data_IF_399469318252
#
_entry.id   IF_399469318252
#
_cell.length_a   1.000
_cell.length_b   1.000
_cell.length_c   1.000
_cell.angle_alpha   90.00
_cell.angle_beta   90.00
_cell.angle_gamma   90.00
#
_symmetry.space_group_name_H-M   'P 1'
#
loop_
_entity.id
_entity.type
_entity.pdbx_description
1 polymer ?
#
# COMPACT_ATOMS: atom_id res chain seq x y z
N UNK A 1 1.62 34.38 -85.28
CA UNK A 1 1.89 33.28 -84.22
C UNK A 1 2.92 32.25 -84.98
N UNK A 2 3.95 32.40 -84.43
CA UNK A 2 4.91 31.20 -85.06
C UNK A 2 4.42 30.21 -83.83
N UNK A 3 4.05 29.05 -84.52
CA UNK A 3 3.62 27.71 -83.36
C UNK A 3 5.12 26.89 -84.00
N UNK A 4 6.01 26.63 -82.78
CA UNK A 4 7.46 26.40 -82.70
C UNK A 4 6.39 24.76 -82.52
N UNK A 5 6.95 24.00 -83.59
CA UNK A 5 6.30 22.32 -83.58
C UNK A 5 7.78 21.88 -83.02
N UNK A 6 7.13 21.26 -81.73
CA UNK A 6 8.16 20.67 -81.03
C UNK A 6 9.16 20.03 -81.54
N UNK A 7 10.57 19.39 -81.43
CA UNK A 7 11.04 18.38 -82.20
C UNK A 7 10.69 16.87 -81.98
N UNK A 8 10.79 16.03 -82.48
CA UNK A 8 10.21 14.29 -82.40
C UNK A 8 11.12 14.10 -81.04
N UNK A 9 10.81 13.76 -80.04
CA UNK A 9 11.43 12.63 -79.23
C UNK A 9 12.06 11.63 -79.71
N UNK A 10 13.07 11.52 -79.78
CA UNK A 10 14.31 10.54 -80.39
C UNK A 10 14.16 8.94 -79.33
N UNK A 11 13.90 7.75 -80.71
CA UNK A 11 13.21 6.53 -80.06
C UNK A 11 14.76 6.44 -79.24
N UNK A 12 15.49 6.70 -79.10
CA UNK A 12 16.66 6.70 -77.57
C UNK A 12 15.91 7.05 -76.21
N UNK A 13 15.43 8.15 -76.71
CA UNK A 13 14.67 8.97 -75.21
C UNK A 13 13.63 7.87 -74.53
N UNK A 14 13.05 7.37 -76.04
CA UNK A 14 11.38 6.81 -75.38
C UNK A 14 12.06 5.45 -74.73
N UNK A 15 13.12 4.93 -75.63
CA UNK A 15 13.45 3.62 -74.37
C UNK A 15 13.89 3.65 -73.13
N UNK A 16 15.00 4.86 -72.80
CA UNK A 16 14.90 5.29 -71.33
C UNK A 16 13.81 5.39 -70.31
N UNK A 17 12.91 6.05 -71.00
CA UNK A 17 11.88 6.69 -70.63
C UNK A 17 11.05 5.00 -70.08
N UNK A 18 10.57 3.87 -70.82
CA UNK A 18 10.20 2.95 -70.81
C UNK A 18 10.86 1.87 -69.62
N UNK A 19 12.01 1.97 -69.65
CA UNK A 19 12.90 1.78 -68.71
C UNK A 19 12.44 2.07 -67.05
N UNK A 20 12.53 3.23 -67.09
CA UNK A 20 12.12 4.34 -66.00
C UNK A 20 10.97 4.01 -65.53
N UNK A 21 10.24 3.60 -66.14
CA UNK A 21 8.58 3.81 -65.80
C UNK A 21 8.41 2.09 -65.09
N UNK A 22 9.59 1.33 -66.24
CA UNK A 22 9.31 -0.62 -65.69
C UNK A 22 9.93 -0.15 -64.15
N UNK A 23 11.02 0.22 -63.88
CA UNK A 23 11.75 0.29 -62.77
C UNK A 23 10.62 1.11 -61.66
N UNK A 24 10.11 1.90 -61.94
CA UNK A 24 9.34 2.71 -60.77
C UNK A 24 8.00 1.95 -60.48
N UNK A 25 7.51 0.74 -61.42
CA UNK A 25 6.20 -0.13 -61.02
C UNK A 25 6.43 -0.94 -60.17
N UNK A 26 7.55 -1.59 -60.25
CA UNK A 26 8.70 -2.44 -59.54
C UNK A 26 8.38 -2.13 -58.10
N UNK A 27 9.07 -1.11 -58.18
CA UNK A 27 9.34 -0.24 -57.11
C UNK A 27 7.89 0.09 -55.97
N UNK A 28 7.23 0.22 -56.61
CA UNK A 28 5.38 0.66 -56.49
C UNK A 28 4.77 -0.66 -56.01
N UNK A 29 5.04 -1.77 -56.92
CA UNK A 29 4.87 -2.80 -56.20
C UNK A 29 5.30 -3.50 -55.20
N UNK A 30 6.45 -3.30 -55.13
CA UNK A 30 7.71 -3.86 -53.67
C UNK A 30 6.91 -3.45 -52.25
N UNK A 31 6.44 -1.98 -53.14
CA UNK A 31 6.61 -0.65 -51.52
C UNK A 31 4.78 -1.02 -51.52
N UNK A 32 3.93 -1.57 -52.04
CA UNK A 32 2.90 -2.17 -51.75
C UNK A 32 2.35 -3.22 -50.65
N UNK A 33 3.56 -4.27 -51.81
CA UNK A 33 3.71 -5.67 -50.80
C UNK A 33 4.00 -5.42 -49.06
N UNK A 34 5.17 -4.44 -48.86
CA UNK A 34 5.94 -4.23 -47.87
C UNK A 34 4.58 -3.33 -46.77
N UNK A 35 4.12 -2.55 -46.95
CA UNK A 35 2.76 -1.91 -46.71
C UNK A 35 1.60 -3.06 -46.05
N UNK A 36 1.56 -3.69 -46.56
CA UNK A 36 0.75 -4.80 -47.19
C UNK A 36 1.42 -5.82 -45.55
N UNK A 37 2.16 -6.67 -45.62
CA UNK A 37 2.87 -7.00 -44.72
C UNK A 37 3.16 -6.30 -43.22
N UNK A 38 3.55 -5.29 -43.15
CA UNK A 38 3.40 -4.11 -42.06
C UNK A 38 2.07 -4.15 -41.23
N UNK A 39 0.90 -3.76 -42.33
CA UNK A 39 -0.36 -4.19 -41.66
C UNK A 39 -0.96 -4.92 -41.27
N UNK A 40 -0.55 -5.98 -41.77
CA UNK A 40 -0.84 -7.47 -41.37
C UNK A 40 -0.33 -7.50 -40.05
N UNK A 41 0.86 -7.14 -39.99
CA UNK A 41 1.29 -7.39 -38.62
C UNK A 41 0.64 -6.81 -37.32
N UNK A 42 0.46 -5.04 -37.95
CA UNK A 42 -0.05 -4.59 -36.92
C UNK A 42 -2.02 -5.13 -36.70
N UNK A 43 -2.37 -5.48 -37.49
CA UNK A 43 -3.60 -6.31 -37.49
C UNK A 43 -3.72 -7.10 -36.47
N UNK A 44 -2.82 -8.35 -36.06
CA UNK A 44 -2.12 -9.64 -35.65
C UNK A 44 -2.37 -8.89 -34.17
N UNK A 45 -1.12 -7.91 -34.12
CA UNK A 45 -1.32 -7.10 -32.51
C UNK A 45 -2.26 -6.92 -32.08
N UNK A 46 -2.98 -5.88 -32.90
CA UNK A 46 -4.47 -5.57 -32.15
C UNK A 46 -5.16 -6.40 -32.01
N UNK A 47 -5.48 -7.67 -32.78
CA UNK A 47 -6.25 -8.80 -32.11
C UNK A 47 -5.25 -9.61 -31.05
N UNK A 48 -4.12 -9.70 -30.93
CA UNK A 48 -3.52 -9.99 -29.51
C UNK A 48 -3.74 -9.19 -28.24
N UNK A 49 -3.84 -7.81 -28.55
CA UNK A 49 -4.18 -6.81 -27.68
C UNK A 49 -5.51 -6.78 -27.34
N UNK A 50 -6.43 -6.92 -27.98
CA UNK A 50 -7.82 -6.94 -27.51
C UNK A 50 -8.67 -8.51 -26.70
N UNK A 51 -7.28 -9.46 -27.20
CA UNK A 51 -7.44 -10.33 -26.50
C UNK A 51 -7.27 -10.54 -24.70
N UNK A 52 -6.00 -9.72 -24.80
CA UNK A 52 -5.39 -9.50 -23.48
C UNK A 52 -5.98 -8.80 -22.62
N UNK A 53 -7.16 -7.95 -23.00
CA UNK A 53 -7.68 -6.80 -22.62
C UNK A 53 -9.37 -7.77 -21.96
N UNK A 54 -9.55 -8.28 -22.77
CA UNK A 54 -10.98 -8.93 -22.71
C UNK A 54 -10.22 -10.28 -21.23
N UNK A 55 -9.22 -10.68 -20.75
CA UNK A 55 -8.86 -11.97 -20.16
C UNK A 55 -8.82 -10.57 -18.91
N UNK A 56 -8.08 -9.29 -19.22
CA UNK A 56 -8.03 -8.68 -17.54
C UNK A 56 -9.23 -7.97 -17.07
N UNK A 57 -10.27 -7.95 -17.36
CA UNK A 57 -11.43 -7.63 -17.86
C UNK A 57 -11.98 -8.86 -16.83
N UNK A 58 -12.17 -10.31 -17.49
CA UNK A 58 -12.20 -11.11 -16.48
C UNK A 58 -12.05 -11.47 -15.35
N UNK A 59 -10.25 -11.43 -15.21
CA UNK A 59 -9.58 -11.18 -14.17
C UNK A 59 -10.60 -10.19 -12.97
N UNK A 60 -10.34 -9.00 -13.40
CA UNK A 60 -11.23 -7.89 -12.26
C UNK A 60 -12.45 -8.66 -12.17
N UNK A 61 -13.48 -8.73 -12.87
CA UNK A 61 -14.60 -9.59 -12.21
C UNK A 61 -14.70 -10.33 -11.99
N UNK A 62 -13.34 -11.54 -11.53
CA UNK A 62 -13.42 -12.77 -10.46
C UNK A 62 -12.73 -12.05 -9.47
N UNK A 63 -12.05 -11.03 -9.35
CA UNK A 63 -11.44 -10.73 -8.09
C UNK A 63 -12.31 -9.49 -7.73
N UNK A 64 -13.44 -9.18 -8.06
CA UNK A 64 -14.44 -8.38 -7.50
C UNK A 64 -15.29 -9.12 -6.50
N UNK A 65 -15.98 -10.19 -7.42
CA UNK A 65 -16.65 -11.34 -6.79
C UNK A 65 -15.92 -12.00 -5.49
N UNK A 66 -14.84 -12.42 -6.03
CA UNK A 66 -14.16 -12.73 -4.77
C UNK A 66 -14.07 -12.10 -2.90
N UNK A 67 -13.38 -10.64 -3.45
CA UNK A 67 -13.99 -9.49 -2.38
C UNK A 67 -15.63 -9.67 -1.91
N UNK A 68 -16.36 -9.28 -2.45
CA UNK A 68 -17.92 -9.45 -2.36
C UNK A 68 -17.97 -10.83 -1.13
N UNK A 69 -17.96 -12.28 -1.93
CA UNK A 69 -17.62 -13.23 -0.84
C UNK A 69 -16.78 -13.07 0.12
N UNK A 70 -15.78 -12.94 0.18
CA UNK A 70 -15.02 -12.69 1.38
C UNK A 70 -15.71 -11.59 2.32
N UNK A 71 -16.28 -10.55 2.12
CA UNK A 71 -16.87 -9.35 3.17
C UNK A 71 -17.95 -9.89 3.52
N UNK A 72 -18.80 -11.48 2.52
CA UNK A 72 -19.99 -11.68 3.17
C UNK A 72 -19.66 -12.72 4.27
N UNK A 73 -18.68 -13.66 3.98
CA UNK A 73 -18.16 -14.48 4.99
C UNK A 73 -17.53 -13.77 6.40
N UNK A 74 -17.10 -13.01 6.47
CA UNK A 74 -16.47 -11.70 7.37
C UNK A 74 -17.72 -11.77 8.46
N UNK A 75 -18.97 -11.13 7.61
CA UNK A 75 -20.11 -10.94 8.05
C UNK A 75 -20.49 -12.13 9.09
N UNK A 76 -20.74 -13.30 8.36
CA UNK A 76 -20.83 -14.89 8.81
C UNK A 76 -20.53 -14.95 10.15
N UNK A 77 -19.28 -14.81 9.90
CA UNK A 77 -18.50 -15.49 11.02
C UNK A 77 -18.54 -14.61 12.29
N UNK A 78 -18.48 -12.80 11.79
CA UNK A 78 -18.84 -12.08 12.99
C UNK A 78 -20.23 -11.77 13.73
N UNK A 79 -21.58 -12.67 13.16
CA UNK A 79 -22.73 -13.09 13.58
C UNK A 79 -22.66 -14.45 14.31
N UNK A 80 -22.27 -15.30 13.42
CA UNK A 80 -21.76 -16.75 14.49
C UNK A 80 -21.02 -16.33 15.53
N UNK A 81 -20.15 -15.45 15.32
CA UNK A 81 -19.47 -15.18 16.84
C UNK A 81 -20.51 -14.57 18.02
N UNK A 82 -21.34 -13.93 17.57
CA UNK A 82 -21.69 -12.72 18.39
C UNK A 82 -23.20 -13.88 18.96
N UNK A 83 -23.47 -14.90 18.11
CA UNK A 83 -24.45 -15.99 18.64
C UNK A 83 -23.76 -16.88 19.77
N UNK A 84 -22.68 -17.42 19.11
CA UNK A 84 -21.76 -18.14 20.01
C UNK A 84 -21.86 -17.62 21.86
N UNK A 85 -21.07 -16.27 21.27
CA UNK A 85 -21.06 -15.86 22.81
C UNK A 85 -22.23 -15.81 23.57
N UNK A 86 -23.87 -15.05 22.93
CA UNK A 86 -24.95 -15.14 23.65
C UNK A 86 -25.42 -16.10 23.99
N UNK A 87 -24.93 -16.94 23.25
CA UNK A 87 -25.45 -19.10 23.92
C UNK A 87 -24.54 -19.24 25.17
N UNK A 88 -23.12 -19.12 25.39
CA UNK A 88 -22.58 -18.91 26.23
C UNK A 88 -23.03 -18.24 27.70
N UNK A 89 -23.26 -16.79 27.45
CA UNK A 89 -23.91 -16.20 28.68
C UNK A 89 -25.06 -16.38 29.08
N UNK A 90 -25.91 -17.48 27.99
CA UNK A 90 -27.21 -17.85 28.38
C UNK A 90 -26.94 -19.13 29.60
N UNK A 91 -25.85 -19.80 29.17
CA UNK A 91 -25.44 -21.21 30.17
C UNK A 91 -25.21 -20.52 31.19
N UNK A 92 -24.68 -19.64 31.55
CA UNK A 92 -24.02 -19.21 32.75
C UNK A 92 -24.92 -18.33 33.71
N UNK A 93 -26.01 -17.92 33.20
CA UNK A 93 -26.77 -17.45 33.94
C UNK A 93 -27.94 -18.73 34.67
N UNK A 94 -28.15 -17.89 35.92
CA UNK A 94 -28.67 -19.66 36.92
C UNK A 94 -27.68 -19.87 37.44
N UNK A 95 -26.28 -20.21 36.81
CA UNK A 95 -25.13 -21.33 37.54
C UNK A 95 -24.67 -20.38 39.18
N UNK A 96 -24.60 -21.26 39.70
CA UNK A 96 -24.32 -20.99 41.44
C UNK A 96 -22.60 -21.12 41.39
N UNK A 97 -22.04 -19.78 41.53
CA UNK A 97 -20.93 -19.70 41.59
C UNK A 97 -20.55 -19.53 43.76
N UNK A 98 -20.12 -20.10 44.11
CA UNK A 98 -19.65 -19.08 45.74
C UNK A 98 -20.70 -19.68 46.20
N UNK A 99 -21.96 -19.79 46.42
CA UNK A 99 -23.21 -20.40 46.74
C UNK A 99 -24.11 -19.13 46.29
N UNK A 100 -23.95 -18.44 45.37
CA UNK A 100 -24.53 -17.02 44.59
C UNK A 100 -24.96 -17.68 43.37
N UNK A 101 -26.10 -16.90 43.24
CA UNK A 101 -26.76 -16.99 41.54
C UNK A 101 -26.12 -15.91 40.92
N UNK A 102 -26.09 -16.36 39.75
CA UNK A 102 -25.53 -15.46 38.05
C UNK A 102 -27.18 -15.23 37.77
N UNK A 103 -27.53 -13.64 37.52
CA UNK A 103 -28.99 -13.46 37.36
C UNK A 103 -28.66 -12.64 35.95
N UNK A 104 -27.55 -12.05 35.38
CA UNK A 104 -27.63 -11.59 34.16
C UNK A 104 -25.99 -11.29 33.72
N UNK A 105 -25.54 -11.39 33.05
CA UNK A 105 -24.57 -11.50 32.00
C UNK A 105 -24.16 -10.42 30.71
N UNK A 106 -23.70 -9.45 30.68
CA UNK A 106 -23.43 -8.29 29.56
C UNK A 106 -22.22 -8.06 29.22
N UNK A 107 -21.82 -7.86 28.43
CA UNK A 107 -20.37 -7.40 27.66
C UNK A 107 -19.32 -6.72 28.84
N UNK A 108 -19.79 -6.57 30.03
CA UNK A 108 -19.14 -5.51 30.42
C UNK A 108 -19.26 -5.64 31.77
N UNK A 109 -20.55 -6.06 32.73
CA UNK A 109 -20.45 -6.73 33.88
C UNK A 109 -21.31 -8.06 33.76
N UNK A 110 -21.23 -7.91 34.87
CA UNK A 110 -21.81 -9.70 35.65
C UNK A 110 -22.53 -9.42 37.14
N UNK A 111 -24.18 -9.30 37.14
CA UNK A 111 -25.08 -9.53 37.77
C UNK A 111 -25.27 -10.45 38.74
N UNK A 112 -24.79 -10.22 39.82
CA UNK A 112 -24.91 -11.79 41.03
C UNK A 112 -26.23 -11.69 42.07
N UNK A 113 -27.25 -12.36 42.13
CA UNK A 113 -28.23 -12.40 43.25
C UNK A 113 -27.56 -13.08 44.70
N UNK A 114 -27.76 -11.82 45.54
CA UNK A 114 -27.37 -12.49 47.06
C UNK A 114 -28.77 -12.52 48.14
N UNK A 115 -28.44 -12.20 48.92
CA UNK A 115 -29.81 -12.54 49.98
C UNK A 115 -29.94 -11.32 50.52
N UNK A 116 -29.42 -10.09 50.51
CA UNK A 116 -29.75 -8.83 50.71
C UNK A 116 -29.88 -7.76 48.85
N UNK A 117 -29.80 -8.38 48.07
CA UNK A 117 -30.12 -8.12 46.76
C UNK A 117 -29.80 -8.32 45.39
N UNK A 118 -28.99 -7.50 44.40
CA UNK A 118 -28.50 -7.91 43.36
C UNK A 118 -27.43 -7.20 43.33
N UNK A 119 -25.99 -7.13 42.91
CA UNK A 119 -24.70 -6.64 42.95
C UNK A 119 -24.23 -7.12 41.31
N UNK A 120 -23.40 -5.67 40.81
CA UNK A 120 -23.23 -5.86 39.84
C UNK A 120 -21.77 -5.38 39.59
N UNK A 121 -20.88 -6.71 39.31
CA UNK A 121 -19.46 -6.45 38.77
C UNK A 121 -19.38 -6.14 37.55
N UNK A 122 -18.65 -4.52 37.41
CA UNK A 122 -17.89 -4.15 36.30
C UNK A 122 -16.34 -5.53 35.94
N UNK A 123 -16.34 -5.34 34.57
CA UNK A 123 -14.98 -6.00 34.11
C UNK A 123 -13.91 -5.58 35.03
N UNK A 124 -13.44 -4.68 35.39
CA UNK A 124 -12.60 -4.32 37.01
C UNK A 124 -12.95 -5.10 37.85
N UNK A 125 -13.91 -5.18 38.00
CA UNK A 125 -14.22 -6.70 38.98
C UNK A 125 -14.58 -7.78 39.49
N UNK A 126 -14.53 -8.26 37.39
CA UNK A 126 -14.84 -9.10 37.63
C UNK A 126 -13.52 -10.25 37.73
N UNK A 127 -13.46 -11.73 38.78
CA UNK A 127 -12.51 -12.40 38.22
C UNK A 127 -12.04 -13.11 36.75
N UNK A 128 -10.60 -12.84 36.92
CA UNK A 128 -10.36 -13.11 34.94
C UNK A 128 -10.82 -14.18 34.53
N UNK A 129 -10.75 -15.48 35.20
CA UNK A 129 -11.76 -16.75 34.65
C UNK A 129 -12.68 -16.10 34.06
N UNK A 130 -13.33 -15.19 35.02
CA UNK A 130 -15.12 -15.07 34.37
C UNK A 130 -15.10 -14.50 33.89
N UNK A 131 -13.76 -12.93 32.95
CA UNK A 131 -13.81 -12.58 32.04
C UNK A 131 -13.63 -13.34 30.25
N UNK A 132 -12.77 -14.22 30.36
CA UNK A 132 -12.39 -15.65 29.89
C UNK A 132 -13.55 -16.20 29.53
N UNK A 133 -14.41 -16.69 30.39
CA UNK A 133 -15.55 -17.84 30.66
C UNK A 133 -16.18 -17.19 29.68
N UNK A 134 -16.72 -15.99 30.04
CA UNK A 134 -18.18 -15.30 29.38
C UNK A 134 -17.80 -14.74 28.54
N UNK A 135 -16.53 -14.76 28.21
CA UNK A 135 -15.87 -13.43 27.02
C UNK A 135 -16.12 -12.24 26.69
N UNK A 136 -15.97 -11.54 28.13
CA UNK A 136 -16.16 -10.37 28.13
C UNK A 136 -15.85 -9.59 27.73
N UNK A 137 -15.84 -8.47 26.80
CA UNK A 137 -15.06 -7.84 26.04
C UNK A 137 -14.45 -6.50 26.71
N UNK A 138 -13.09 -6.20 26.86
CA UNK A 138 -12.58 -5.18 27.65
C UNK A 138 -12.97 -4.05 26.63
N UNK A 139 -13.97 -2.88 27.68
CA UNK A 139 -14.56 -1.74 27.03
C UNK A 139 -12.95 -1.27 26.18
N UNK A 140 -12.52 -0.89 25.27
CA UNK A 140 -12.01 -0.51 24.74
C UNK A 140 -11.78 1.10 25.49
N UNK A 141 -10.68 1.41 26.31
CA UNK A 141 -10.51 2.43 27.06
C UNK A 141 -10.86 3.75 26.17
N UNK A 142 -12.48 4.31 26.62
CA UNK A 142 -12.61 5.47 25.77
C UNK A 142 -11.23 6.72 25.70
N UNK A 143 -10.67 6.57 24.21
CA UNK A 143 -9.78 7.33 24.28
C UNK A 143 -10.24 8.53 24.24
N UNK A 144 -8.77 8.83 25.36
CA UNK A 144 -9.41 9.89 26.39
C UNK A 144 -9.58 11.70 25.52
N UNK A 145 -10.48 12.21 25.82
CA UNK A 145 -11.27 13.13 24.96
C UNK A 145 -9.95 14.48 24.79
N UNK A 146 -8.78 14.17 25.48
CA UNK A 146 -7.95 14.80 25.07
C UNK A 146 -7.15 14.68 23.83
N UNK A 147 -7.18 13.89 23.36
CA UNK A 147 -6.90 13.48 21.81
C UNK A 147 -8.31 13.99 20.77
N UNK A 148 -9.32 14.47 20.71
CA UNK A 148 -10.18 14.59 20.29
C UNK A 148 -9.88 16.28 20.48
N UNK A 149 -9.32 17.13 21.53
CA UNK A 149 -9.51 18.53 21.02
C UNK A 149 -8.73 19.27 20.63
N UNK A 150 -7.21 18.24 20.15
CA UNK A 150 -5.93 18.93 19.20
C UNK A 150 -6.39 18.84 18.15
N UNK A 151 -7.34 18.26 17.59
CA UNK A 151 -7.69 18.21 15.88
C UNK A 151 -8.67 19.03 15.76
N UNK A 152 -9.97 19.99 16.72
CA UNK A 152 -10.84 20.48 16.52
C UNK A 152 -10.34 21.83 16.86
N UNK A 153 -9.55 22.33 17.82
CA UNK A 153 -9.36 23.61 18.24
C UNK A 153 -7.54 23.74 17.81
N UNK A 154 -7.46 24.83 16.89
CA UNK A 154 -6.74 25.81 16.37
C UNK A 154 -6.77 26.73 17.90
N UNK A 155 -6.23 26.78 19.05
CA UNK A 155 -5.77 27.64 19.93
C UNK A 155 -4.92 28.47 19.59
N UNK A 156 -5.41 30.09 19.17
CA UNK A 156 -4.84 31.24 19.08
C UNK A 156 -3.64 31.14 20.33
N UNK A 157 -2.65 31.62 19.23
CA UNK A 157 -1.30 32.04 20.22
C UNK A 157 -1.90 33.05 20.89
N UNK A 158 -1.12 33.83 21.49
CA UNK A 158 -0.82 35.38 22.34
C UNK A 158 -0.45 36.35 20.80
N UNK A 159 -1.62 37.13 21.02
CA UNK A 159 -2.02 38.03 20.35
C UNK A 159 -0.51 39.07 20.38
N UNK A 160 0.67 38.88 20.03
CA UNK A 160 1.62 39.97 20.29
C UNK A 160 1.58 40.58 19.17
N UNK A 161 0.99 42.15 19.13
CA UNK A 161 0.87 43.11 17.90
C UNK A 161 2.01 43.38 17.48
N UNK A 162 2.64 42.56 16.27
CA UNK A 162 3.76 42.73 15.62
C UNK A 162 2.92 43.35 14.28
N UNK A 163 3.32 44.42 13.94
CA UNK A 163 3.13 45.39 12.45
C UNK A 163 3.08 44.87 11.29
N UNK A 164 2.12 45.26 10.62
CA UNK A 164 1.91 44.16 9.11
C UNK A 164 3.07 44.82 8.36
N UNK A 165 4.63 44.42 8.28
CA UNK A 165 5.59 44.46 7.57
C UNK A 165 5.94 43.19 6.92
N UNK A 166 5.51 43.05 5.65
CA UNK A 166 5.54 42.46 4.36
C UNK A 166 5.34 40.72 5.18
N UNK A 167 4.23 40.22 4.83
CA UNK A 167 4.50 38.57 4.26
C UNK A 167 5.39 38.30 3.21
N UNK A 168 6.59 38.15 3.19
CA UNK A 168 7.41 37.36 2.32
C UNK A 168 6.79 35.93 2.29
N UNK A 169 6.18 35.73 1.20
CA UNK A 169 5.89 34.70 0.08
C UNK A 169 6.53 33.41 0.26
N UNK A 170 6.13 32.15 0.69
CA UNK A 170 7.13 31.14 1.14
C UNK A 170 7.66 30.63 -0.09
N UNK A 171 9.17 30.40 -0.73
CA UNK A 171 9.79 30.43 -2.19
C UNK A 171 8.75 29.03 -2.40
N UNK A 172 8.05 29.07 -3.40
CA UNK A 172 7.63 27.84 -3.96
C UNK A 172 8.74 26.95 -4.42
N UNK A 173 7.89 25.88 -3.98
CA UNK A 173 9.03 24.68 -3.79
C UNK A 173 9.43 24.32 -5.38
N UNK A 174 10.22 24.84 -6.18
CA UNK A 174 10.55 24.40 -7.63
C UNK A 174 10.92 22.73 -7.59
N UNK A 175 9.84 22.08 -8.12
CA UNK A 175 9.69 20.86 -8.50
C UNK A 175 10.98 20.63 -9.60
N UNK A 176 12.60 19.66 -9.32
CA UNK A 176 12.65 20.03 -10.47
C UNK A 176 12.24 18.97 -11.46
N UNK A 177 11.80 20.21 -12.71
CA UNK A 177 10.55 19.76 -13.91
C UNK A 177 11.10 18.89 -14.79
N UNK A 178 12.38 18.60 -15.01
CA UNK A 178 13.04 17.37 -16.02
C UNK A 178 13.83 16.53 -15.25
N UNK A 179 13.57 14.98 -14.33
CA UNK A 179 14.18 14.27 -14.30
C UNK A 179 14.38 13.27 -15.80
N UNK A 180 15.76 13.01 -15.99
CA UNK A 180 15.66 11.93 -17.05
C UNK A 180 14.91 10.54 -16.94
N UNK A 181 14.73 9.42 -17.94
CA UNK A 181 14.24 8.78 -17.27
C UNK A 181 14.81 7.65 -16.41
N UNK A 182 16.64 7.63 -16.97
CA UNK A 182 17.38 6.75 -16.83
C UNK A 182 17.54 7.62 -15.17
N UNK A 183 17.49 8.26 -14.67
CA UNK A 183 17.58 9.04 -12.91
C UNK A 183 16.38 8.57 -12.26
N UNK A 184 15.15 8.36 -12.85
CA UNK A 184 14.05 7.81 -12.68
C UNK A 184 14.01 6.28 -12.04
N UNK A 185 14.80 5.76 -13.25
CA UNK A 185 15.27 4.30 -13.06
C UNK A 185 16.49 4.06 -11.96
N UNK A 186 16.85 4.96 -12.01
CA UNK A 186 18.58 4.91 -10.95
C UNK A 186 17.77 4.83 -9.42
N UNK A 187 17.03 6.31 -9.36
CA UNK A 187 16.16 6.43 -7.98
C UNK A 187 15.72 5.27 -7.57
N UNK A 188 14.93 4.78 -8.59
CA UNK A 188 14.12 3.49 -8.21
C UNK A 188 14.91 2.65 -7.70
N UNK A 189 15.68 1.80 -8.27
CA UNK A 189 16.74 0.80 -8.18
C UNK A 189 17.41 1.30 -7.10
N UNK A 190 17.90 2.54 -6.30
CA UNK A 190 18.57 2.93 -5.44
C UNK A 190 17.63 2.34 -4.14
N UNK A 191 16.18 2.80 -4.13
CA UNK A 191 15.06 2.86 -3.12
C UNK A 191 14.58 1.15 -2.97
N UNK A 192 14.22 0.51 -4.12
CA UNK A 192 14.26 -0.61 -3.89
C UNK A 192 15.08 -1.75 -3.53
N UNK A 193 16.70 -1.27 -3.49
CA UNK A 193 17.67 -2.02 -2.54
C UNK A 193 17.63 -1.57 -1.43
N UNK A 194 16.73 -0.59 -0.65
CA UNK A 194 16.76 -0.67 0.82
C UNK A 194 15.68 -1.06 1.43
N UNK A 195 14.48 -1.80 0.75
CA UNK A 195 13.82 -2.90 0.95
C UNK A 195 14.44 -4.14 1.34
N UNK A 196 13.69 -4.68 2.19
CA UNK A 196 14.19 -6.00 3.24
C UNK A 196 12.92 -6.84 3.18
N UNK A 197 13.10 -8.33 3.08
CA UNK A 197 12.28 -9.22 3.41
C UNK A 197 11.56 -9.72 4.50
N UNK A 198 11.50 -9.69 5.66
CA UNK A 198 11.45 -9.83 7.02
C UNK A 198 10.79 -11.21 6.96
N UNK A 199 11.35 -12.23 7.32
CA UNK A 199 10.95 -14.13 7.87
C UNK A 199 10.77 -13.88 9.17
N UNK A 200 9.62 -14.25 9.74
CA UNK A 200 9.18 -14.71 10.95
C UNK A 200 8.89 -16.02 11.05
N UNK A 201 8.69 -16.87 11.73
CA UNK A 201 8.25 -18.34 12.23
C UNK A 201 6.47 -18.09 11.74
N UNK A 202 5.36 -17.00 12.20
CA UNK A 202 4.52 -17.02 12.13
C UNK A 202 4.14 -15.32 11.38
N UNK A 203 4.75 -15.03 10.81
CA UNK A 203 4.52 -13.98 9.83
C UNK A 203 5.60 -13.79 8.49
N UNK A 204 5.12 -13.13 7.54
CA UNK A 204 6.57 -12.37 6.80
C UNK A 204 6.03 -11.03 5.86
N UNK A 205 6.86 -10.40 6.29
CA UNK A 205 6.55 -9.35 5.74
C UNK A 205 7.77 -8.40 4.76
N UNK A 206 7.71 -7.15 4.94
CA UNK A 206 8.80 -6.37 4.16
C UNK A 206 8.91 -5.20 5.37
N UNK A 207 10.07 -4.56 5.22
CA UNK A 207 10.75 -3.04 6.14
C UNK A 207 11.98 -2.54 4.65
N UNK A 208 12.23 -1.68 5.33
CA UNK A 208 12.99 -0.66 4.31
C UNK A 208 14.26 0.14 5.51
N UNK A 209 15.67 0.00 5.14
CA UNK A 209 16.25 0.63 5.57
C UNK A 209 16.44 2.15 5.61
N UNK A 210 16.40 3.11 6.59
CA UNK A 210 16.00 4.49 6.92
C UNK A 210 17.64 4.80 7.15
N UNK A 211 18.26 6.08 6.50
CA UNK A 211 19.42 6.49 7.74
C UNK A 211 18.38 7.68 8.42
N UNK A 212 18.61 8.30 9.73
CA UNK A 212 17.84 9.31 10.57
C UNK A 212 19.31 9.25 11.57
N UNK A 213 19.39 10.96 11.51
CA UNK A 213 20.80 11.58 12.32
C UNK A 213 21.74 10.49 12.34
N UNK A 214 22.30 10.14 11.34
CA UNK A 214 23.67 9.12 11.27
C UNK A 214 23.67 7.76 11.37
N UNK A 215 22.38 7.33 12.08
CA UNK A 215 21.65 6.09 12.47
C UNK A 215 21.67 5.28 11.47
N UNK A 216 21.31 3.95 10.88
CA UNK A 216 20.56 2.78 10.53
C UNK A 216 19.65 2.28 11.39
N UNK A 217 18.68 3.00 10.65
CA UNK A 217 17.20 1.49 11.29
C UNK A 217 16.96 1.22 10.36
N UNK A 218 16.23 -0.25 10.56
CA UNK A 218 15.01 -0.65 9.74
C UNK A 218 13.85 -0.24 10.27
N UNK A 219 12.92 -0.20 9.45
CA UNK A 219 11.36 0.25 9.89
C UNK A 219 10.41 -1.20 8.89
N UNK A 220 9.50 -1.31 9.79
CA UNK A 220 8.81 -2.54 9.10
C UNK A 220 7.53 -2.00 10.24
N UNK A 221 5.96 -2.71 10.12
CA UNK A 221 4.99 -2.77 10.51
C UNK A 221 5.05 -3.74 12.15
N UNK A 222 4.05 -3.41 13.13
CA UNK A 222 4.55 -3.91 14.42
C UNK A 222 3.86 -5.55 14.07
N UNK A 223 3.55 -5.23 13.41
CA UNK A 223 2.84 -7.00 13.40
C UNK A 223 3.14 -8.49 12.65
N UNK A 224 4.59 -7.64 12.10
CA UNK A 224 5.19 -8.41 10.89
C UNK A 224 6.38 -9.18 12.15
N UNK A 225 6.93 -8.15 13.28
CA UNK A 225 7.94 -8.70 14.19
C UNK A 225 6.93 -9.69 15.45
N UNK A 226 5.56 -8.86 15.83
CA UNK A 226 4.66 -9.80 16.70
C UNK A 226 4.49 -11.14 17.06
N UNK A 227 5.45 -12.04 18.03
CA UNK A 227 5.02 -13.37 18.01
C UNK A 227 5.98 -14.07 17.50
N UNK A 228 7.24 -13.76 17.05
CA UNK A 228 7.83 -14.24 16.12
C UNK A 228 9.04 -15.02 16.81
N UNK A 229 9.31 -16.05 17.40
CA UNK A 229 10.25 -16.63 18.15
C UNK A 229 11.87 -16.50 16.68
N UNK A 230 11.45 -16.52 15.54
CA UNK A 230 12.93 -16.66 14.77
C UNK A 230 12.55 -15.67 13.57
N UNK A 231 13.49 -14.35 13.90
CA UNK A 231 13.53 -13.31 12.40
C UNK A 231 14.74 -13.91 11.61
N UNK A 232 13.94 -13.51 10.50
CA UNK A 232 15.20 -13.95 9.56
C UNK A 232 15.54 -12.71 8.71
N UNK A 233 16.08 -11.28 8.15
CA UNK A 233 15.82 -10.31 7.50
C UNK A 233 17.06 -10.47 6.67
N UNK A 234 16.50 -10.48 5.12
CA UNK A 234 17.16 -10.63 3.79
C UNK A 234 17.04 -9.18 2.91
N UNK A 235 18.14 -8.59 2.52
CA UNK A 235 18.28 -7.51 1.35
C UNK A 235 17.77 -8.60 -0.29
N UNK A 236 16.93 -7.81 -0.71
CA UNK A 236 16.48 -8.38 -2.49
C UNK A 236 17.41 -9.09 -3.07
N UNK A 237 18.78 -8.91 -2.59
CA UNK A 237 20.08 -9.46 -2.91
C UNK A 237 20.59 -10.83 -2.46
N UNK A 238 19.77 -10.80 -1.30
CA UNK A 238 19.34 -12.53 -0.66
C UNK A 238 20.56 -12.27 0.78
N UNK A 239 21.22 -10.99 0.72
CA UNK A 239 22.42 -10.84 2.01
C UNK A 239 21.38 -10.57 3.26
N UNK A 240 22.06 -11.56 4.48
CA UNK A 240 21.06 -11.50 5.62
C UNK A 240 21.83 -10.71 6.77
N UNK A 241 20.85 -10.00 7.14
CA UNK A 241 21.07 -9.22 8.42
C UNK A 241 21.55 -10.08 9.68
N UNK A 242 22.21 -9.28 10.67
CA UNK A 242 22.10 -10.32 12.15
C UNK A 242 22.36 -9.35 13.06
N UNK A 243 22.97 -8.23 13.27
CA UNK A 243 23.46 -7.09 13.82
C UNK A 243 22.78 -6.07 14.60
N UNK A 244 21.50 -6.23 15.32
CA UNK A 244 20.22 -5.09 15.19
C UNK A 244 20.91 -4.66 17.04
N UNK A 245 20.42 -3.35 17.16
CA UNK A 245 20.65 -2.30 18.22
C UNK A 245 18.87 -2.28 18.52
N UNK A 246 18.66 -1.32 19.13
CA UNK A 246 17.43 -0.75 19.80
C UNK A 246 16.37 -1.38 19.29
N UNK A 247 15.03 -1.47 20.09
CA UNK A 247 13.85 -1.90 19.28
C UNK A 247 13.00 -1.03 19.92
N UNK A 248 12.35 0.04 18.85
CA UNK A 248 11.30 0.91 19.57
C UNK A 248 9.58 0.80 18.92
N UNK A 249 8.82 0.78 19.07
CA UNK A 249 7.55 1.34 18.76
C UNK A 249 6.94 2.10 18.52
N UNK A 250 6.22 2.73 17.92
CA UNK A 250 5.94 3.94 17.95
C UNK A 250 3.99 3.20 18.81
N UNK A 251 4.09 4.74 20.05
CA UNK A 251 2.61 4.00 20.59
C UNK A 251 1.18 4.45 19.29
N UNK A 252 -0.18 3.68 19.62
CA UNK A 252 -1.14 3.52 18.83
C UNK A 252 -0.99 2.89 18.02
N UNK A 253 0.48 3.13 17.29
CA UNK A 253 0.93 2.76 15.76
C UNK A 253 1.04 1.40 15.02
N UNK A 254 0.96 0.81 14.37
CA UNK A 254 1.30 -0.73 13.46
C UNK A 254 2.57 -0.12 13.34
N UNK A 255 3.86 0.59 13.52
CA UNK A 255 4.72 1.28 13.16
C UNK A 255 6.21 0.90 14.28
N UNK A 256 7.17 0.38 13.88
CA UNK A 256 8.36 -0.18 14.43
C UNK A 256 9.56 0.52 13.92
N UNK A 257 10.90 0.82 14.41
CA UNK A 257 12.01 0.91 14.18
C UNK A 257 12.96 0.14 15.05
N UNK A 258 13.83 -0.69 14.31
CA UNK A 258 15.14 -1.25 14.57
C UNK A 258 16.52 -0.52 14.60
N UNK A 259 16.75 -0.57 15.53
CA UNK A 259 18.78 -0.07 15.20
C UNK A 259 19.40 -1.24 14.17
N UNK A 260 20.05 -1.29 13.22
CA UNK A 260 20.80 -1.42 12.41
C UNK A 260 22.58 -1.45 12.82
N UNK A 261 23.13 -2.30 13.32
CA UNK A 261 24.42 -1.64 14.01
C UNK A 261 25.85 -3.31 13.16
N UNK A 262 25.22 -2.51 11.48
CA UNK A 262 25.95 -3.17 10.44
C UNK A 262 25.79 -2.03 9.51
N UNK A 263 26.69 -2.41 8.22
CA UNK A 263 27.10 -1.85 6.87
C UNK A 263 25.82 -2.19 6.15
N UNK A 264 24.79 -1.47 5.39
CA UNK A 264 23.76 -1.46 4.40
C UNK A 264 24.18 -1.05 3.33
N UNK A 265 23.40 -1.69 2.27
CA UNK A 265 23.99 -1.22 1.24
C UNK A 265 22.82 0.08 0.51
N UNK A 266 22.31 -0.34 0.90
CA UNK A 266 21.27 1.60 0.60
C UNK A 266 20.18 1.58 1.87
N UNK A 267 19.94 3.35 1.64
CA UNK A 267 18.95 3.68 2.88
C UNK A 267 18.30 4.64 2.57
N UNK A 268 17.06 4.98 2.42
CA UNK A 268 16.21 6.11 2.51
C UNK A 268 16.52 7.21 3.67
N UNK A 269 16.71 8.85 2.85
CA UNK A 269 16.37 9.76 4.27
C UNK A 269 15.03 10.16 4.57
N UNK A 270 14.45 10.24 5.71
CA UNK A 270 13.61 10.55 6.17
C UNK A 270 13.44 12.09 5.90
N UNK A 271 13.16 13.04 5.12
CA UNK A 271 12.47 14.26 4.70
C UNK A 271 11.55 14.98 5.58
N UNK A 272 12.14 16.46 6.11
CA UNK A 272 10.62 16.90 6.69
C UNK A 272 9.39 17.09 5.96
N UNK A 273 8.07 17.13 6.53
CA UNK A 273 7.04 17.40 5.61
C UNK A 273 6.63 18.42 4.59
N UNK A 274 6.97 17.97 3.60
CA UNK A 274 6.96 18.98 2.23
C UNK A 274 8.15 19.36 1.85
N UNK A 275 9.48 18.64 2.13
CA UNK A 275 10.32 18.31 1.21
C UNK A 275 10.99 16.92 0.74
N UNK A 276 11.62 17.48 -0.24
CA UNK A 276 11.58 15.67 -1.09
C UNK A 276 12.92 15.06 -1.37
N UNK A 277 13.44 14.13 -0.80
CA UNK A 277 14.82 13.94 -0.39
C UNK A 277 15.53 13.66 -2.15
N UNK A 278 16.21 14.34 -2.04
CA UNK A 278 17.32 14.32 -3.68
C UNK A 278 18.57 13.28 -2.82
N UNK A 279 18.41 11.75 -3.59
CA UNK A 279 19.48 10.86 -3.51
C UNK A 279 20.60 11.65 -3.55
N UNK A 280 21.77 11.40 -2.59
CA UNK A 280 22.81 11.73 -2.24
C UNK A 280 23.25 10.07 -3.05
#
# INVERSE_FOLDING_TARGET
MSCNKPDPISKAEIARLKGDLADLEKRHEDETKLKSGELEGLKEENRALRSGLRQIDELRSRSEAAEKEARELRLQVEDLRKKSFQRERQKGVGETIATRKLRAITDHSVSIQHQDGTATLGLEGCPKDWVRRFSMIPVPEPVPATVRASIAQGAALPSTTVNPTQTASAPAASFPQNLSQSELDEIGRRQMSAVVLIKGDLSVGTGFFVNHDGLTYLYTAAHVLNGNTKLEIKSTSGRVFTKFGSFEAADGMDLVRLGVNEDVPATVSICAPGSVAMGK
#
